data_IF_175743739417
#
_entry.id   IF_175743739417
#
_cell.length_a   1.000
_cell.length_b   1.000
_cell.length_c   1.000
_cell.angle_alpha   90.00
_cell.angle_beta   90.00
_cell.angle_gamma   90.00
#
_symmetry.space_group_name_H-M   'P 1'
#
loop_
_entity.id
_entity.type
_entity.pdbx_description
1 polymer ?
#
# COMPACT_ATOMS: atom_id res chain seq x y z
N UNK A 1 7.51 13.04 -4.81
CA UNK A 1 6.80 13.18 -4.34
C UNK A 1 5.95 13.69 -5.68
N UNK A 2 4.81 13.74 -6.37
CA UNK A 2 4.18 14.04 -7.12
C UNK A 2 4.79 15.67 -7.37
N UNK A 3 5.87 15.89 -7.56
CA UNK A 3 6.29 17.47 -7.88
C UNK A 3 5.53 18.26 -9.39
N UNK A 4 4.47 18.38 -9.35
CA UNK A 4 4.22 19.10 -10.65
C UNK A 4 4.44 20.56 -10.23
N UNK A 5 5.89 20.84 -11.16
CA UNK A 5 6.53 21.94 -11.11
C UNK A 5 6.12 22.46 -12.49
N UNK A 6 5.02 23.49 -11.68
CA UNK A 6 4.75 24.51 -13.00
C UNK A 6 5.77 25.53 -12.96
N UNK A 7 6.43 26.12 -13.83
CA UNK A 7 6.93 27.07 -14.25
C UNK A 7 5.79 28.01 -14.76
N UNK A 8 5.98 29.52 -13.72
CA UNK A 8 5.22 30.29 -14.31
C UNK A 8 5.08 31.46 -14.57
N UNK A 9 7.17 31.26 -15.16
CA UNK A 9 7.78 32.58 -15.36
C UNK A 9 8.96 32.39 -15.78
N UNK A 10 9.71 32.78 -16.27
CA UNK A 10 11.52 32.56 -16.51
C UNK A 10 11.61 33.24 -15.19
N UNK A 11 12.44 31.88 -14.17
CA UNK A 11 12.72 32.21 -13.07
C UNK A 11 12.08 31.92 -12.26
N UNK A 12 10.63 31.79 -11.97
CA UNK A 12 9.47 31.76 -11.24
C UNK A 12 9.02 30.14 -11.19
N UNK A 13 9.57 29.38 -10.41
CA UNK A 13 9.05 27.76 -9.96
C UNK A 13 7.93 28.05 -8.78
N UNK A 14 6.57 27.67 -9.17
CA UNK A 14 5.45 27.74 -8.37
C UNK A 14 5.59 26.04 -7.96
N UNK A 15 5.73 25.71 -6.18
CA UNK A 15 6.04 24.14 -6.08
C UNK A 15 4.40 23.52 -5.52
N UNK A 16 3.48 23.06 -6.14
CA UNK A 16 2.29 22.94 -6.09
C UNK A 16 2.30 21.57 -5.08
N UNK A 17 2.20 21.55 -3.35
CA UNK A 17 2.38 20.54 -2.94
C UNK A 17 0.87 19.70 -2.81
N UNK A 18 1.02 19.05 -3.92
CA UNK A 18 -0.51 17.79 -3.83
C UNK A 18 -0.67 17.27 -2.71
N UNK A 19 -1.47 16.88 -1.80
CA UNK A 19 -0.97 15.43 -0.67
C UNK A 19 -1.85 14.30 -1.57
N UNK A 20 -0.47 13.51 -1.78
CA UNK A 20 -0.49 12.51 -3.14
C UNK A 20 -0.41 12.13 -4.31
N UNK A 21 0.25 11.59 -4.93
CA UNK A 21 -0.01 11.11 -6.36
C UNK A 21 -1.44 11.08 -7.14
N UNK A 22 -1.41 11.71 -8.03
CA UNK A 22 -3.46 11.19 -8.53
C UNK A 22 -3.08 9.80 -9.10
N UNK A 23 -2.49 9.32 -8.79
CA UNK A 23 -2.50 7.48 -9.48
C UNK A 23 -2.77 6.92 -7.94
N UNK A 24 -2.01 7.56 -6.78
CA UNK A 24 -2.72 7.12 -5.62
C UNK A 24 -4.15 7.50 -5.04
N UNK A 25 -4.69 7.94 -5.70
CA UNK A 25 -6.02 8.51 -5.53
C UNK A 25 -7.18 7.81 -6.16
N UNK A 26 -6.48 7.49 -7.79
CA UNK A 26 -6.65 6.67 -8.72
C UNK A 26 -7.04 5.10 -7.80
N UNK A 27 -6.16 5.10 -7.07
CA UNK A 27 -6.20 3.18 -6.75
C UNK A 27 -6.71 3.11 -5.44
N UNK A 28 -6.89 4.34 -4.56
CA UNK A 28 -8.10 4.41 -3.62
C UNK A 28 -9.04 4.26 -4.26
N UNK A 29 -9.85 4.87 -4.90
CA UNK A 29 -11.06 5.04 -5.70
C UNK A 29 -11.30 3.93 -6.04
N UNK A 30 -10.19 3.07 -7.21
CA UNK A 30 -10.50 1.22 -7.60
C UNK A 30 -10.77 0.96 -6.57
N UNK A 31 -10.08 0.91 -5.07
CA UNK A 31 -10.23 -0.41 -3.92
C UNK A 31 -11.68 -0.05 -3.47
N UNK A 32 -12.13 1.51 -3.18
CA UNK A 32 -13.49 1.46 -2.52
C UNK A 32 -14.78 1.34 -3.59
N UNK A 33 -14.30 1.49 -4.95
CA UNK A 33 -15.34 0.86 -5.63
C UNK A 33 -15.05 -0.44 -5.70
N UNK A 34 -14.76 -1.31 -5.82
CA UNK A 34 -14.36 -2.54 -5.65
C UNK A 34 -15.33 -3.58 -4.33
N UNK A 35 -15.30 -2.23 -3.48
CA UNK A 35 -15.67 -3.14 -2.51
C UNK A 35 -16.71 -2.80 -2.10
N UNK A 36 -17.25 -1.58 -2.84
CA UNK A 36 -18.80 -0.77 -2.82
C UNK A 36 -19.56 -2.15 -3.75
N UNK A 37 -18.72 -2.22 -4.77
CA UNK A 37 -19.69 -3.36 -5.61
C UNK A 37 -20.01 -4.79 -5.00
N UNK A 38 -18.31 -5.45 -4.74
CA UNK A 38 -18.98 -6.49 -3.78
C UNK A 38 -20.02 -6.19 -2.68
N UNK A 39 -20.19 -5.35 -2.22
CA UNK A 39 -21.05 -5.32 -1.41
C UNK A 39 -22.79 -5.06 -1.71
N UNK A 40 -22.70 -4.44 -3.01
CA UNK A 40 -23.85 -4.21 -3.80
C UNK A 40 -24.31 -5.52 -4.41
N UNK A 41 -23.63 -6.15 -4.72
CA UNK A 41 -23.64 -7.34 -5.54
C UNK A 41 -24.21 -8.70 -4.16
N UNK A 42 -23.10 -8.56 -3.39
CA UNK A 42 -23.91 -9.46 -2.36
C UNK A 42 -25.29 -9.27 -1.55
N UNK A 43 -25.19 -8.28 -1.35
CA UNK A 43 -26.64 -7.63 -0.79
C UNK A 43 -27.87 -7.89 -1.58
N UNK A 44 -27.83 -7.49 -3.10
CA UNK A 44 -28.45 -7.78 -4.12
C UNK A 44 -29.02 -9.33 -4.03
N UNK A 45 -27.88 -10.29 -4.25
CA UNK A 45 -28.38 -11.51 -4.18
C UNK A 45 -28.62 -11.79 -2.75
N UNK A 46 -28.24 -11.97 -1.47
CA UNK A 46 -28.93 -12.68 -0.53
C UNK A 46 -29.47 -11.98 0.38
N UNK A 47 -29.10 -10.86 0.23
CA UNK A 47 -30.20 -9.98 1.06
C UNK A 47 -30.12 -9.48 2.37
N UNK A 48 -28.73 -10.16 2.94
CA UNK A 48 -27.61 -10.35 3.99
C UNK A 48 -26.77 -9.48 4.19
N UNK A 49 -27.29 -8.42 5.13
CA UNK A 49 -26.64 -6.52 5.00
C UNK A 49 -25.16 -7.14 6.03
N UNK A 50 -25.22 -7.89 7.01
CA UNK A 50 -23.78 -8.95 7.50
C UNK A 50 -22.53 -8.95 6.45
N UNK A 51 -23.13 -10.29 5.96
CA UNK A 51 -22.51 -10.56 5.00
C UNK A 51 -21.64 -9.90 3.60
N UNK A 52 -22.88 -8.77 3.35
CA UNK A 52 -22.63 -8.04 2.45
C UNK A 52 -21.41 -6.82 3.05
N UNK A 53 -21.81 -6.38 4.30
CA UNK A 53 -20.83 -5.37 4.57
C UNK A 53 -19.13 -5.94 5.23
N UNK A 54 -19.01 -7.02 5.62
CA UNK A 54 -17.80 -8.30 5.91
C UNK A 54 -17.25 -8.03 4.33
N UNK A 55 -17.78 -8.48 3.22
CA UNK A 55 -17.20 -8.65 1.87
C UNK A 55 -16.98 -7.51 1.42
N UNK A 56 -17.78 -6.72 1.23
CA UNK A 56 -17.43 -5.84 0.38
C UNK A 56 -15.55 -4.68 1.43
N UNK A 57 -16.12 -4.30 2.89
CA UNK A 57 -15.39 -3.79 3.86
C UNK A 57 -13.79 -4.86 3.88
N UNK A 58 -14.16 -6.24 3.18
CA UNK A 58 -12.73 -7.15 3.01
C UNK A 58 -12.30 -7.09 1.66
N UNK A 59 -12.98 -6.91 0.41
CA UNK A 59 -12.11 -6.73 -0.48
C UNK A 59 -11.52 -5.11 -1.06
N UNK A 60 -12.40 -4.09 -0.44
CA UNK A 60 -11.57 -2.75 0.15
C UNK A 60 -10.12 -2.68 1.14
N UNK A 61 -10.36 -3.46 1.56
CA UNK A 61 -9.38 -3.00 2.33
C UNK A 61 -8.21 -4.22 1.72
N UNK A 62 -8.33 -5.50 1.53
CA UNK A 62 -7.65 -6.47 0.71
C UNK A 62 -6.96 -5.58 -0.58
N UNK A 63 -7.80 -4.63 -1.22
CA UNK A 63 -7.21 -4.37 -2.61
C UNK A 63 -6.48 -3.02 -2.27
N UNK A 64 -6.73 -2.53 -1.06
CA UNK A 64 -6.02 -1.04 -0.39
C UNK A 64 -4.72 -1.68 0.31
N UNK A 65 -4.86 -3.03 0.62
CA UNK A 65 -3.60 -3.97 1.41
C UNK A 65 -2.65 -4.11 0.46
N UNK A 66 -2.78 -4.83 -0.78
CA UNK A 66 -2.17 -5.26 -1.75
C UNK A 66 -1.06 -3.90 -2.49
N UNK A 67 -1.78 -2.81 -2.63
CA UNK A 67 -1.51 -1.23 -2.96
C UNK A 67 -0.68 -0.60 -2.04
N UNK A 68 -0.78 -0.50 -0.66
CA UNK A 68 0.07 -0.58 0.17
C UNK A 68 1.08 -1.12 0.22
N UNK A 69 0.92 -2.63 0.51
CA UNK A 69 2.59 -3.08 0.68
C UNK A 69 3.22 -3.15 -0.45
N UNK A 70 3.08 -2.71 -1.66
CA UNK A 70 3.38 -2.93 -3.02
C UNK A 70 4.49 -1.42 -3.24
N UNK A 71 4.08 -0.25 -2.24
CA UNK A 71 4.41 0.68 -2.60
C UNK A 71 5.82 0.83 -1.19
N UNK A 72 5.13 0.01 0.05
CA UNK A 72 5.65 -0.11 1.01
C UNK A 72 7.39 -0.76 0.79
N UNK A 73 7.30 -2.20 -0.23
CA UNK A 73 8.23 -2.57 -0.93
C UNK A 73 9.00 -1.71 -1.98
N UNK A 74 8.63 -1.19 -2.27
CA UNK A 74 9.55 -0.14 -3.23
C UNK A 74 10.11 1.06 -2.60
N UNK A 75 9.73 0.95 -1.06
CA UNK A 75 10.05 2.64 -0.76
C UNK A 75 11.01 2.19 0.52
N UNK A 76 11.22 0.71 0.61
CA UNK A 76 12.28 0.13 1.41
C UNK A 76 13.40 -0.35 0.19
N UNK A 77 13.35 -0.61 -0.49
CA UNK A 77 14.21 -0.87 -1.73
C UNK A 77 14.90 0.49 -1.89
N UNK A 78 14.34 1.56 -1.51
CA UNK A 78 14.88 2.68 -1.90
C UNK A 78 15.54 3.55 -0.87
N UNK A 79 15.70 2.90 0.68
CA UNK A 79 16.28 3.60 1.49
C UNK A 79 17.63 4.42 1.74
N UNK A 80 17.78 5.46 1.76
CA UNK A 80 19.41 5.64 1.48
C UNK A 80 20.58 5.31 2.84
N UNK A 81 21.55 5.03 2.32
CA UNK A 81 22.60 4.76 3.53
C UNK A 81 22.65 5.84 4.49
N UNK A 82 22.31 6.05 5.86
CA UNK A 82 22.69 6.88 6.88
C UNK A 82 23.51 7.22 7.14
N UNK A 83 24.57 7.30 6.26
CA UNK A 83 26.06 7.75 6.65
C UNK A 83 25.95 9.28 6.83
N UNK A 84 25.42 9.86 5.92
CA UNK A 84 25.16 11.73 5.55
C UNK A 84 24.01 11.87 6.73
N UNK A 85 23.82 13.25 7.15
CA UNK A 85 22.80 13.87 7.67
C UNK A 85 21.58 14.70 6.80
N UNK A 86 21.90 14.63 5.94
CA UNK A 86 20.65 14.33 4.60
C UNK A 86 19.58 13.00 4.57
N UNK A 87 20.49 12.38 4.42
CA UNK A 87 20.14 10.74 4.31
C UNK A 87 19.15 10.56 5.96
N UNK A 88 19.81 10.72 6.24
CA UNK A 88 18.95 10.81 7.53
C UNK A 88 17.62 11.62 8.15
N UNK A 89 17.50 12.74 7.57
CA UNK A 89 16.42 13.94 7.17
C UNK A 89 15.43 12.79 5.94
N UNK A 90 15.97 12.71 5.24
CA UNK A 90 14.96 11.96 4.13
C UNK A 90 14.56 10.62 4.77
N UNK A 91 15.31 9.72 6.04
CA UNK A 91 14.87 8.48 6.17
C UNK A 91 13.53 9.05 7.23
N UNK A 92 13.75 10.07 8.04
CA UNK A 92 12.78 11.14 8.74
C UNK A 92 11.46 11.00 8.02
N UNK A 93 11.66 11.38 6.86
CA UNK A 93 10.33 11.44 6.13
C UNK A 93 9.71 10.10 5.29
N UNK A 94 10.41 9.22 5.02
CA UNK A 94 10.41 8.27 4.30
C UNK A 94 9.39 7.02 5.63
N UNK A 95 9.91 6.80 6.66
CA UNK A 95 9.18 6.95 8.11
C UNK A 95 8.01 7.21 8.03
N UNK A 96 7.75 8.63 8.30
CA UNK A 96 6.46 9.10 8.77
C UNK A 96 5.27 8.71 7.99
N UNK A 97 5.76 9.10 6.42
CA UNK A 97 5.00 8.32 5.39
C UNK A 97 4.20 6.33 5.81
N UNK A 98 5.46 5.36 6.02
CA UNK A 98 5.16 4.49 6.25
C UNK A 98 3.87 4.27 7.47
N UNK A 99 4.72 5.27 8.42
CA UNK A 99 3.41 5.28 9.86
C UNK A 99 1.98 6.01 9.52
N UNK A 100 2.19 6.71 8.38
CA UNK A 100 1.10 7.78 8.06
C UNK A 100 -0.43 6.55 7.45
N UNK A 101 0.71 5.79 6.12
CA UNK A 101 -0.19 4.99 5.32
C UNK A 101 -0.43 3.64 6.85
N UNK A 102 0.31 3.24 7.42
CA UNK A 102 -0.35 2.38 9.00
C UNK A 102 -1.59 2.60 9.83
N UNK A 103 -1.60 4.08 9.97
CA UNK A 103 -2.28 4.86 10.47
C UNK A 103 -3.66 4.42 9.84
N UNK A 104 -3.70 4.92 8.43
CA UNK A 104 -4.95 4.50 7.33
C UNK A 104 -5.27 3.60 7.54
N UNK A 105 -4.60 2.74 7.25
CA UNK A 105 -5.02 1.04 7.45
C UNK A 105 -5.27 0.75 8.64
N UNK A 106 -4.80 1.02 9.39
CA UNK A 106 -5.54 0.50 11.24
C UNK A 106 -7.06 1.23 11.16
N UNK A 107 -7.11 2.77 10.89
CA UNK A 107 -8.50 3.21 10.42
C UNK A 107 -9.40 3.02 10.35
N UNK A 108 -9.24 2.26 9.07
CA UNK A 108 -10.17 1.49 8.00
C UNK A 108 -10.95 0.20 8.33
N UNK A 109 -9.74 -0.45 8.81
CA UNK A 109 -9.83 -1.89 9.61
C UNK A 109 -10.76 -1.73 10.88
N UNK A 110 -10.70 -0.59 11.54
CA UNK A 110 -11.31 -0.21 12.86
C UNK A 110 -12.67 0.59 12.79
N UNK A 111 -12.79 1.10 11.17
CA UNK A 111 -13.89 1.79 10.70
C UNK A 111 -15.47 0.55 10.20
N UNK A 112 -14.11 -0.18 9.91
CA UNK A 112 -14.94 -1.74 9.15
C UNK A 112 -15.61 -2.66 10.37
N UNK A 113 -14.84 -2.33 11.58
CA UNK A 113 -14.88 -3.34 12.43
C UNK A 113 -16.62 -2.80 13.37
N UNK A 114 -16.41 -1.39 13.32
CA UNK A 114 -17.43 -0.42 14.37
C UNK A 114 -18.67 -0.51 13.52
N UNK A 115 -18.41 -0.57 11.76
CA UNK A 115 -19.54 -0.82 11.07
C UNK A 115 -20.10 -2.34 11.07
N UNK A 116 -19.39 -3.37 11.28
CA UNK A 116 -20.22 -4.66 11.82
C UNK A 116 -20.73 -4.77 12.85
N UNK A 117 -20.21 -4.49 13.91
CA UNK A 117 -20.64 -4.43 14.90
C UNK A 117 -21.99 -3.91 15.55
N UNK A 118 -22.45 -2.54 15.15
CA UNK A 118 -23.60 -2.02 14.59
C UNK A 118 -25.26 -2.71 13.90
N UNK A 119 -24.22 -4.16 13.42
CA UNK A 119 -25.58 -4.62 12.75
C UNK A 119 -26.24 -5.37 13.52
N UNK A 120 -27.87 -5.99 13.28
CA UNK A 120 -28.60 -6.15 14.49
C UNK A 120 -28.34 -7.79 14.37
N UNK A 121 -27.52 -8.18 14.01
CA UNK A 121 -27.07 -10.00 14.27
C UNK A 121 -26.34 -9.97 15.57
N UNK A 122 -26.48 -11.09 15.93
CA UNK A 122 -26.05 -11.62 17.39
C UNK A 122 -25.46 -12.89 17.36
N UNK A 123 -24.15 -13.54 18.13
CA UNK A 123 -23.65 -14.22 18.48
C UNK A 123 -21.93 -14.18 18.35
N UNK A 124 -21.28 -15.48 18.52
CA UNK A 124 -19.93 -15.53 18.94
C UNK A 124 -18.89 -14.50 17.60
N UNK A 125 -19.77 -15.84 16.56
CA UNK A 125 -19.21 -15.64 15.08
C UNK A 125 -19.14 -13.77 14.70
N UNK A 126 -20.69 -13.55 15.11
CA UNK A 126 -20.85 -11.91 14.31
C UNK A 126 -20.15 -11.04 15.36
N UNK A 127 -20.07 -10.87 16.54
CA UNK A 127 -19.71 -9.94 17.82
C UNK A 127 -18.26 -10.13 17.64
N UNK A 128 -17.76 -11.53 17.31
CA UNK A 128 -15.85 -11.67 17.70
C UNK A 128 -15.19 -11.91 16.50
N UNK A 129 -15.79 -12.69 15.72
CA UNK A 129 -14.52 -12.91 14.44
C UNK A 129 -15.10 -12.17 13.27
N UNK A 130 -16.45 -11.64 13.11
CA UNK A 130 -16.69 -11.13 11.62
C UNK A 130 -15.70 -9.69 11.64
N UNK A 131 -16.10 -8.76 12.81
CA UNK A 131 -15.50 -7.35 12.75
C UNK A 131 -13.98 -7.31 12.49
N UNK A 132 -12.80 -8.32 12.88
CA UNK A 132 -11.46 -9.01 12.95
C UNK A 132 -11.20 -9.07 10.93
N UNK A 133 -12.16 -9.79 10.14
CA UNK A 133 -12.42 -10.29 9.10
C UNK A 133 -11.54 -9.23 8.19
N UNK A 134 -12.14 -8.20 7.84
CA UNK A 134 -11.46 -7.10 6.84
C UNK A 134 -10.16 -6.83 7.14
N UNK A 135 -9.49 -6.90 8.83
CA UNK A 135 -8.21 -5.88 9.00
C UNK A 135 -7.30 -7.15 8.89
N UNK A 136 -7.64 -8.24 9.00
CA UNK A 136 -6.89 -9.57 8.72
C UNK A 136 -6.57 -9.71 7.26
N UNK A 137 -7.72 -9.95 6.22
CA UNK A 137 -7.33 -9.64 4.98
C UNK A 137 -6.84 -8.51 4.27
N UNK A 138 -7.05 -7.26 5.26
CA UNK A 138 -6.17 -6.21 4.68
C UNK A 138 -4.55 -6.53 4.87
N UNK A 139 -4.15 -6.73 6.01
CA UNK A 139 -2.77 -7.26 6.17
C UNK A 139 -2.48 -8.20 5.62
N UNK A 140 -2.52 -9.69 5.39
CA UNK A 140 -2.18 -10.53 4.52
C UNK A 140 -1.98 -10.20 3.31
N UNK A 141 -2.87 -9.12 2.59
CA UNK A 141 -2.97 -8.57 1.42
C UNK A 141 -1.82 -7.48 1.36
N UNK A 142 -1.69 -7.05 2.70
CA UNK A 142 -0.30 -6.01 2.38
C UNK A 142 1.00 -7.27 2.13
N UNK A 143 1.03 -7.57 3.48
CA UNK A 143 2.34 -8.93 3.23
C UNK A 143 2.38 -9.39 1.75
N UNK A 144 1.46 -9.60 1.33
CA UNK A 144 1.56 -10.60 -0.34
C UNK A 144 2.06 -9.45 -1.47
N UNK A 145 1.41 -8.63 -0.96
CA UNK A 145 1.82 -7.10 -1.76
C UNK A 145 3.34 -6.87 -1.79
N UNK A 146 4.02 -6.77 -0.78
CA UNK A 146 5.18 -6.87 -0.68
C UNK A 146 6.00 -8.05 -1.21
N UNK A 147 5.55 -9.20 -0.73
CA UNK A 147 6.24 -9.95 -1.42
C UNK A 147 5.96 -10.20 -3.09
N UNK A 148 5.18 -9.82 -3.63
CA UNK A 148 5.34 -9.95 -5.27
C UNK A 148 6.02 -8.50 -5.71
N UNK A 149 6.28 -7.58 -5.01
CA UNK A 149 7.02 -6.91 -5.50
C UNK A 149 8.63 -7.42 -5.46
N UNK A 150 8.73 -7.83 -4.38
CA UNK A 150 10.33 -8.71 -3.75
C UNK A 150 10.40 -9.64 -4.90
N UNK A 151 9.47 -10.82 -5.50
CA UNK A 151 9.92 -11.41 -6.17
C UNK A 151 10.36 -11.15 -7.47
N UNK A 152 9.52 -9.96 -7.85
CA UNK A 152 9.57 -8.56 -9.15
C UNK A 152 11.22 -8.74 -9.46
N UNK A 153 11.76 -8.15 -8.89
CA UNK A 153 12.78 -7.67 -8.54
C UNK A 153 14.20 -8.93 -8.41
N UNK A 154 14.13 -9.87 -7.58
CA UNK A 154 14.88 -10.72 -8.08
C UNK A 154 15.03 -11.96 -8.74
N UNK A 155 14.54 -11.79 -9.93
CA UNK A 155 13.83 -12.23 -11.36
C UNK A 155 14.83 -11.66 -12.38
N UNK A 156 14.68 -9.81 -11.96
CA UNK A 156 15.56 -9.02 -12.82
C UNK A 156 16.99 -8.75 -12.54
N UNK A 157 17.55 -9.09 -11.87
CA UNK A 157 19.11 -9.06 -11.70
C UNK A 157 20.16 -10.20 -12.27
N UNK A 158 20.33 -9.63 -13.07
CA UNK A 158 21.70 -10.01 -13.92
C UNK A 158 22.88 -10.81 -13.22
N UNK A 159 22.75 -12.00 -13.47
CA UNK A 159 23.94 -12.47 -12.23
C UNK A 159 25.24 -11.71 -12.75
N UNK A 160 26.10 -11.62 -11.49
CA UNK A 160 27.29 -10.50 -11.76
C UNK A 160 28.03 -10.64 -13.34
N UNK A 161 28.32 -10.26 -13.57
CA UNK A 161 28.96 -10.30 -14.92
C UNK A 161 30.61 -10.88 -14.46
N UNK A 162 31.33 -11.79 -14.66
CA UNK A 162 32.06 -12.34 -14.87
C UNK A 162 33.07 -11.45 -14.97
N UNK A 163 33.93 -11.30 -13.76
CA UNK A 163 35.16 -10.52 -13.49
C UNK A 163 36.03 -10.57 -15.03
N UNK A 164 36.28 -9.39 -15.58
CA UNK A 164 36.94 -9.72 -16.58
C UNK A 164 38.37 -10.38 -16.16
N UNK A 165 38.84 -11.10 -16.83
CA UNK A 165 40.29 -12.02 -16.58
C UNK A 165 41.71 -11.17 -17.00
N UNK A 166 42.15 -10.88 -15.13
CA UNK A 166 43.52 -10.42 -15.76
C UNK A 166 44.59 -10.45 -16.62
N UNK A 167 44.31 -9.12 -17.55
CA UNK A 167 45.36 -9.25 -18.91
C UNK A 167 46.94 -9.33 -17.90
N UNK A 168 47.08 -10.99 -19.07
CA UNK A 168 48.40 -11.06 -18.87
C UNK A 168 49.71 -10.36 -19.66
N UNK A 169 49.85 -9.23 -19.22
CA UNK A 169 50.48 -8.03 -20.31
C UNK A 169 51.72 -7.51 -18.96
N UNK A 170 51.87 -8.01 -17.61
CA UNK A 170 52.78 -7.34 -16.40
C UNK A 170 53.86 -8.17 -16.54
N UNK A 171 54.09 -9.31 -17.50
CA UNK A 171 55.20 -10.06 -17.80
C UNK A 171 55.86 -9.99 -18.69
N UNK A 172 56.91 -8.74 -19.33
CA UNK A 172 58.01 -8.83 -20.25
C UNK A 172 58.70 -7.54 -19.72
#
# INVERSE_FOLDING_TARGET
>A
MGRIVKQVSEGTTKYYWYPGDKREWIRAGVALGLGVLAFGLLLLLTRDLLAATVVGTSVAGGVAGVNFGRRDARALAGFPDLGDRAARRAAVGHTGRAVWRALAHGFGGAAAAVLILNLPHRGIVADWILPIVPTVVGALAHQGGMLYERLGTSATTPGPAGQPAPSLEAAK
#
